data_IF_744114637474
#
_entry.id   IF_744114637474
#
_cell.length_a   1.000
_cell.length_b   1.000
_cell.length_c   1.000
_cell.angle_alpha   90.00
_cell.angle_beta   90.00
_cell.angle_gamma   90.00
#
_symmetry.space_group_name_H-M   'P 1'
#
loop_
_entity.id
_entity.type
_entity.pdbx_description
1 polymer ?
#
# COMPACT_ATOMS: atom_id res chain seq x y z
N UNK A 1 -15.84 -12.11 -18.86
CA UNK A 1 -14.32 -12.87 -18.94
C UNK A 1 -14.02 -12.18 -17.70
N UNK A 2 -13.38 -10.84 -17.15
CA UNK A 2 -12.87 -10.72 -16.27
C UNK A 2 -13.42 -11.14 -15.01
N UNK A 3 -14.76 -11.14 -14.73
CA UNK A 3 -15.56 -11.89 -13.10
C UNK A 3 -15.38 -13.06 -13.28
N UNK A 4 -15.75 -13.75 -14.26
CA UNK A 4 -15.88 -14.69 -14.29
C UNK A 4 -14.26 -15.91 -13.70
N UNK A 5 -13.26 -14.82 -13.76
CA UNK A 5 -11.76 -15.38 -13.46
C UNK A 5 -11.41 -14.97 -12.10
N UNK A 6 -12.02 -13.70 -11.64
CA UNK A 6 -12.20 -13.14 -10.19
C UNK A 6 -13.15 -14.41 -9.27
N UNK A 7 -14.06 -15.17 -9.66
CA UNK A 7 -14.85 -15.93 -9.17
C UNK A 7 -14.51 -17.48 -8.78
N UNK A 8 -13.57 -17.79 -9.76
CA UNK A 8 -12.54 -19.23 -9.40
C UNK A 8 -11.46 -19.19 -9.11
N UNK A 9 -11.04 -18.01 -9.25
CA UNK A 9 -9.08 -17.63 -8.73
C UNK A 9 -9.23 -17.18 -7.04
N UNK A 10 -8.13 -17.92 -6.74
CA UNK A 10 -8.12 -17.14 -5.01
C UNK A 10 -7.50 -15.96 -4.70
N UNK A 11 -7.27 -14.88 -6.03
CA UNK A 11 -6.46 -13.65 -5.60
C UNK A 11 -6.80 -12.99 -7.12
N UNK A 12 -7.11 -11.66 -7.24
CA UNK A 12 -6.29 -11.72 -8.18
C UNK A 12 -5.23 -9.87 -8.13
N UNK A 13 -4.27 -9.69 -9.15
CA UNK A 13 -3.62 -8.89 -8.95
C UNK A 13 -3.88 -7.67 -9.90
N UNK A 14 -3.84 -6.54 -9.95
CA UNK A 14 -4.92 -5.31 -10.64
C UNK A 14 -3.88 -4.53 -11.08
N UNK A 15 -3.74 -4.55 -12.17
CA UNK A 15 -2.76 -3.28 -13.02
C UNK A 15 -3.43 -2.11 -13.35
N UNK A 16 -3.03 -0.69 -12.85
CA UNK A 16 -3.91 0.61 -13.03
C UNK A 16 -2.72 1.20 -14.26
N UNK A 17 -3.45 1.41 -14.89
CA UNK A 17 -3.31 2.71 -15.88
C UNK A 17 -2.20 3.84 -15.23
N UNK A 18 -3.71 4.49 -14.26
CA UNK A 18 -3.07 5.59 -14.08
C UNK A 18 -1.51 5.51 -13.09
N UNK A 19 -1.80 4.64 -12.79
CA UNK A 19 0.14 4.01 -11.87
C UNK A 19 0.88 3.63 -12.86
N UNK A 20 0.55 3.56 -14.47
CA UNK A 20 1.34 3.54 -15.07
C UNK A 20 2.29 4.86 -15.82
N UNK A 21 0.54 5.58 -16.17
CA UNK A 21 1.05 7.00 -16.41
C UNK A 21 2.01 7.67 -15.94
N UNK A 22 2.06 7.74 -14.36
CA UNK A 22 2.39 8.40 -13.35
C UNK A 22 4.44 7.85 -13.00
N UNK A 23 4.60 6.80 -13.85
CA UNK A 23 5.68 6.22 -13.78
C UNK A 23 6.28 4.77 -12.47
N UNK A 24 5.28 4.70 -11.67
CA UNK A 24 5.09 3.92 -10.98
C UNK A 24 4.69 2.67 -10.87
N UNK A 25 6.37 1.81 -10.97
CA UNK A 25 6.07 0.21 -11.36
C UNK A 25 6.89 -0.31 -10.28
N UNK A 26 6.27 -1.91 -10.32
CA UNK A 26 5.07 -2.23 -11.19
C UNK A 26 3.90 -1.37 -10.76
N UNK A 27 2.82 -1.29 -11.98
CA UNK A 27 1.88 -0.51 -11.60
C UNK A 27 0.38 -1.07 -10.84
N UNK A 28 0.86 -1.81 -9.77
CA UNK A 28 -0.12 -2.46 -8.68
C UNK A 28 -1.16 -1.70 -7.86
N UNK A 29 -2.35 -1.73 -8.60
CA UNK A 29 -3.41 -1.02 -7.51
C UNK A 29 -3.58 -1.99 -6.40
N UNK A 30 -2.96 -1.56 -5.10
CA UNK A 30 -3.10 -2.35 -4.14
C UNK A 30 -4.87 -2.62 -3.31
N UNK A 31 -5.36 -1.47 -3.84
CA UNK A 31 -6.92 -1.84 -2.99
C UNK A 31 -7.80 -2.40 -4.08
N UNK A 32 -8.03 -2.11 -5.91
CA UNK A 32 -8.15 -2.83 -6.48
C UNK A 32 -7.57 -4.77 -6.15
N UNK A 33 -6.56 -4.97 -5.78
CA UNK A 33 -6.20 -6.67 -5.76
C UNK A 33 -6.24 -6.61 -4.52
N UNK A 34 -6.25 -8.67 -4.40
CA UNK A 34 -6.63 -9.12 -3.24
C UNK A 34 -5.78 -10.75 -3.35
N UNK A 35 -5.57 -11.69 -2.28
CA UNK A 35 -4.98 -12.31 -2.08
C UNK A 35 -5.83 -13.11 -0.86
N UNK A 36 -6.71 -14.03 -1.44
CA UNK A 36 -7.95 -14.69 -0.29
C UNK A 36 -6.92 -15.99 0.54
N UNK A 37 -6.04 -16.35 0.48
CA UNK A 37 -5.01 -17.60 1.36
C UNK A 37 -3.98 -16.13 2.41
N UNK A 38 -4.00 -14.94 2.26
CA UNK A 38 -3.03 -14.45 2.40
C UNK A 38 -3.20 -14.18 4.01
N UNK A 39 -4.23 -14.55 4.86
CA UNK A 39 -4.14 -14.38 6.56
C UNK A 39 -4.15 -15.45 6.68
N UNK A 40 -3.80 -16.91 5.55
CA UNK A 40 -3.47 -18.40 6.21
C UNK A 40 -2.15 -18.38 5.70
N UNK A 41 -1.69 -17.53 5.46
CA UNK A 41 -0.12 -17.91 4.77
C UNK A 41 0.82 -17.14 5.80
N UNK A 42 0.65 -15.68 6.34
CA UNK A 42 1.11 -14.71 7.04
C UNK A 42 1.01 -14.51 8.72
N UNK A 43 2.29 -14.57 9.21
CA UNK A 43 1.70 -14.07 10.83
C UNK A 43 0.58 -13.40 10.82
N UNK A 44 -0.28 -12.97 12.27
CA UNK A 44 -0.88 -12.20 12.89
C UNK A 44 -0.26 -10.27 12.88
N UNK A 45 0.74 -10.88 13.13
CA UNK A 45 1.39 -9.56 13.03
C UNK A 45 1.63 -8.83 11.79
N UNK A 46 2.56 -9.32 10.67
CA UNK A 46 2.07 -8.92 9.14
C UNK A 46 0.75 -8.76 9.33
N UNK A 47 -0.33 -9.73 8.84
CA UNK A 47 -1.22 -8.96 8.29
C UNK A 47 -1.82 -7.87 8.89
N UNK A 48 -1.86 -7.44 10.32
CA UNK A 48 -1.88 -5.94 10.82
C UNK A 48 -1.04 -5.24 10.14
N UNK A 49 -0.04 -5.17 10.14
CA UNK A 49 1.11 -4.39 9.46
C UNK A 49 0.65 -4.00 8.11
N UNK A 50 0.24 -5.03 6.71
CA UNK A 50 -0.55 -4.93 6.19
C UNK A 50 -1.84 -4.52 5.95
N UNK A 51 -2.78 -4.92 7.36
CA UNK A 51 -3.88 -3.99 7.27
C UNK A 51 -3.84 -2.24 7.42
N UNK A 52 -2.78 -1.92 8.13
CA UNK A 52 -2.60 -0.11 8.49
C UNK A 52 -2.01 0.17 7.39
N UNK A 53 -1.16 -0.24 6.68
CA UNK A 53 -0.27 -0.11 5.41
C UNK A 53 -1.50 0.32 4.42
N UNK A 54 -2.32 -0.29 3.80
CA UNK A 54 -3.89 -0.18 3.28
C UNK A 54 -4.17 0.83 3.35
N UNK A 55 -4.86 1.26 5.07
CA UNK A 55 -5.65 2.27 5.67
C UNK A 55 -4.71 3.70 4.94
N UNK A 56 -3.66 3.49 5.67
CA UNK A 56 -2.29 4.65 5.01
C UNK A 56 -2.13 5.00 3.53
N UNK A 57 -2.40 4.09 3.07
CA UNK A 57 -2.10 4.65 1.27
C UNK A 57 -3.65 4.85 1.11
N UNK A 58 -5.06 4.24 1.19
CA UNK A 58 -6.28 4.65 1.32
C UNK A 58 -6.88 6.11 1.42
N UNK A 59 -6.19 6.44 2.74
CA UNK A 59 -6.56 7.50 3.54
C UNK A 59 -5.71 9.24 2.71
N UNK A 60 -4.39 8.37 2.15
CA UNK A 60 -4.26 9.53 0.88
C UNK A 60 -4.86 9.56 -0.20
N UNK A 61 -5.11 8.44 -0.60
CA UNK A 61 -5.18 8.37 -1.80
C UNK A 61 -6.81 9.36 -2.21
N UNK A 62 -7.70 8.72 -0.96
CA UNK A 62 -9.15 9.11 -1.15
C UNK A 62 -9.06 11.16 -0.67
N UNK A 63 -8.12 11.36 -0.51
CA UNK A 63 -7.63 12.90 -0.07
C UNK A 63 -7.08 14.15 -1.23
N UNK A 64 -6.04 12.74 -2.12
CA UNK A 64 -5.00 13.20 -3.08
C UNK A 64 -5.49 14.22 -4.07
N UNK A 65 -6.85 14.62 -4.41
CA UNK A 65 -7.35 15.68 -5.20
C UNK A 65 -6.90 16.89 -4.40
N UNK A 66 -7.67 16.56 -3.31
CA UNK A 66 -7.77 17.85 -2.09
C UNK A 66 -6.22 18.51 -1.95
N UNK A 67 -5.65 17.60 -1.85
CA UNK A 67 -4.07 17.65 -1.40
C UNK A 67 -3.87 18.51 -3.16
N UNK A 68 -3.40 17.45 -3.62
CA UNK A 68 -3.36 18.42 -5.73
C UNK A 68 -3.48 19.78 -5.95
N UNK A 69 -4.78 19.65 -4.91
CA UNK A 69 -5.48 21.46 -5.48
C UNK A 69 -4.90 23.06 -4.44
N UNK A 70 -4.55 22.13 -3.19
CA UNK A 70 -3.82 22.84 -2.22
C UNK A 70 -4.99 23.27 -1.16
N UNK A 71 -6.06 22.30 -1.40
CA UNK A 71 -7.29 22.93 -0.36
C UNK A 71 -7.51 22.29 0.78
N UNK A 72 -6.21 21.15 1.00
CA UNK A 72 -6.38 20.74 2.39
C UNK A 72 -5.53 21.32 3.32
N UNK A 73 -5.97 21.71 4.19
CA UNK A 73 -4.65 22.00 5.60
C UNK A 73 -4.36 21.54 6.74
N UNK A 74 -2.93 21.39 6.89
CA UNK A 74 -2.52 20.55 7.53
C UNK A 74 -2.92 20.74 9.46
N UNK A 75 -2.83 19.91 10.13
CA UNK A 75 -3.93 20.40 11.73
C UNK A 75 -5.35 19.79 11.56
N UNK A 76 -6.05 19.73 10.30
CA UNK A 76 -7.30 19.35 10.23
C UNK A 76 -7.80 17.99 10.64
N UNK A 77 -6.90 17.16 10.41
CA UNK A 77 -7.38 15.41 10.49
C UNK A 77 -6.03 15.09 10.12
N UNK A 78 -5.51 14.53 11.89
CA UNK A 78 -4.60 14.41 11.70
C UNK A 78 -4.11 12.59 11.07
N UNK A 79 -5.18 11.87 10.81
CA UNK A 79 -5.44 10.65 10.02
C UNK A 79 -4.70 10.93 8.59
N UNK A 80 -4.89 12.12 8.34
CA UNK A 80 -4.37 12.60 6.75
C UNK A 80 -3.45 13.12 6.93
N UNK A 81 -2.90 14.24 7.93
CA UNK A 81 -1.64 14.53 8.05
C UNK A 81 -0.55 13.60 8.28
N UNK A 82 -0.90 12.50 8.89
CA UNK A 82 -0.18 11.17 8.79
C UNK A 82 0.28 10.51 7.73
N UNK A 83 -1.11 10.58 6.97
CA UNK A 83 -1.04 9.88 5.42
C UNK A 83 0.17 10.36 4.58
N UNK A 84 -0.08 11.85 4.63
CA UNK A 84 0.51 12.95 3.57
C UNK A 84 2.21 12.47 4.42
N UNK A 85 2.13 12.72 5.28
CA UNK A 85 3.66 12.02 6.17
C UNK A 85 4.39 11.00 5.51
N UNK A 86 3.79 10.16 5.47
CA UNK A 86 4.24 8.27 5.06
C UNK A 86 3.86 8.57 4.08
N UNK A 87 3.31 8.65 3.24
CA UNK A 87 2.99 8.99 1.44
C UNK A 87 3.97 8.86 0.75
N UNK A 88 5.39 9.12 0.64
CA UNK A 88 6.44 9.15 -0.04
C UNK A 88 7.28 7.75 0.58
N UNK A 89 7.53 7.51 1.23
CA UNK A 89 7.88 5.85 2.10
C UNK A 89 6.75 4.95 1.48
N UNK A 90 5.72 5.07 1.74
CA UNK A 90 4.36 4.11 0.94
C UNK A 90 4.57 3.92 -0.13
N UNK A 91 5.17 4.87 -1.46
CA UNK A 91 4.57 5.20 -2.42
C UNK A 91 6.19 4.00 -2.60
N UNK A 92 7.69 4.59 -2.36
CA UNK A 92 8.97 4.03 -2.49
C UNK A 92 8.67 2.18 -2.31
N UNK A 93 8.22 1.90 -1.06
CA UNK A 93 7.98 0.55 -1.22
C UNK A 93 7.17 -0.16 -2.39
N UNK A 94 6.31 0.66 -2.94
CA UNK A 94 5.41 -0.24 -3.79
C UNK A 94 6.39 -0.41 -5.44
N UNK A 95 6.68 0.81 -5.46
CA UNK A 95 8.53 0.48 -6.16
C UNK A 95 9.04 -0.28 -6.68
N UNK A 96 9.20 -0.94 -7.26
CA UNK A 96 10.63 -1.77 -7.63
C UNK A 96 11.03 -1.64 -9.32
N UNK A 97 12.26 -1.60 -9.37
CA UNK A 97 12.85 -1.68 -10.70
C UNK A 97 13.13 -3.14 -11.43
N UNK A 98 13.04 -3.16 -12.43
CA UNK A 98 12.98 -4.53 -13.35
C UNK A 98 13.93 -5.04 -12.70
N UNK A 99 15.19 -5.16 -12.77
CA UNK A 99 16.42 -6.13 -12.51
C UNK A 99 16.55 -6.11 -10.86
N UNK A 100 15.56 -5.34 -10.07
CA UNK A 100 15.60 -5.60 -8.15
C UNK A 100 15.12 -6.26 -8.26
N UNK A 101 15.69 -7.11 -6.79
CA UNK A 101 14.71 -8.69 -6.34
C UNK A 101 15.12 -8.09 -4.60
N UNK A 102 13.72 -8.52 -4.45
CA UNK A 102 13.80 -8.57 -2.68
C UNK A 102 13.26 -9.79 -2.65
N UNK A 103 13.92 -9.94 -1.27
CA UNK A 103 13.16 -11.80 -0.59
C UNK A 103 12.25 -11.92 0.16
N UNK A 104 11.52 -12.41 0.58
CA UNK A 104 10.32 -12.30 1.12
C UNK A 104 10.45 -11.79 2.91
N UNK A 105 12.01 -12.01 3.78
CA UNK A 105 12.59 -11.57 4.87
C UNK A 105 12.39 -10.20 4.60
N UNK A 106 13.09 -9.60 3.86
CA UNK A 106 13.50 -8.38 3.54
C UNK A 106 12.49 -7.59 2.79
N UNK A 107 11.29 -8.30 2.74
CA UNK A 107 10.39 -7.31 2.06
C UNK A 107 9.13 -7.02 3.57
N UNK A 108 9.16 -8.17 4.39
CA UNK A 108 8.09 -7.61 5.70
C UNK A 108 9.09 -6.88 6.41
N UNK A 109 10.54 -7.00 6.36
CA UNK A 109 11.51 -6.11 7.24
C UNK A 109 11.05 -4.45 6.40
N UNK A 110 11.23 -4.08 5.97
CA UNK A 110 10.52 -3.42 4.85
C UNK A 110 9.75 -2.22 4.91
N UNK A 111 8.41 -3.37 4.94
CA UNK A 111 7.58 -3.38 5.25
C UNK A 111 6.79 -2.57 6.81
N UNK A 112 7.65 -3.18 7.96
CA UNK A 112 7.99 -2.55 9.21
C UNK A 112 8.78 -1.78 9.26
N UNK A 113 9.32 -1.35 8.46
CA UNK A 113 10.08 0.18 8.37
C UNK A 113 9.32 0.71 8.14
N UNK A 114 8.55 0.62 6.75
CA UNK A 114 7.89 1.86 5.81
C UNK A 114 6.82 2.57 7.31
N UNK A 115 6.15 1.23 8.01
CA UNK A 115 5.71 1.91 9.10
C UNK A 115 5.10 2.71 10.23
N UNK A 116 7.00 2.64 10.00
CA UNK A 116 7.82 2.97 11.13
C UNK A 116 7.77 1.46 12.43
N UNK A 117 9.34 1.32 12.42
CA UNK A 117 9.30 0.07 14.02
C UNK A 117 8.45 0.85 15.08
N UNK A 118 7.41 0.40 15.33
CA UNK A 118 6.46 0.66 16.83
C UNK A 118 7.25 0.69 17.55
N UNK A 119 7.62 2.45 18.09
CA UNK A 119 7.97 2.49 19.83
C UNK A 119 7.13 2.39 20.06
N UNK A 120 6.94 1.10 20.83
CA UNK A 120 6.54 0.49 22.00
C UNK A 120 7.32 -0.73 22.27
N UNK A 121 8.44 0.06 23.38
CA UNK A 121 9.45 -0.30 23.88
C UNK A 121 8.39 0.42 25.24
N UNK A 122 8.58 -0.83 25.59
CA UNK A 122 7.84 -0.61 27.30
C UNK A 122 9.12 -0.81 27.47
#
# INVERSE_FOLDING_TARGET
IADSARAILDGHVVLSRRLAESGHYPAIDIEASISRVMSAVVSKEQFAQVHQFKQMLSRYQRNHDLIAVGAYTSGNDPQIDEAIEKYPRLEAFLQQGMESRIDYPSAAAELAAVLGAGARND
#
